data_IF_642220719430
#
_entry.id   IF_642220719430
#
_cell.length_a   1.000
_cell.length_b   1.000
_cell.length_c   1.000
_cell.angle_alpha   90.00
_cell.angle_beta   90.00
_cell.angle_gamma   90.00
#
_symmetry.space_group_name_H-M   'P 1'
#
loop_
_entity.id
_entity.type
_entity.pdbx_description
1 polymer ?
#
# COMPACT_ATOMS: atom_id res chain seq x y z
N UNK A 1 -17.36 -17.65 37.41
CA UNK A 1 -17.15 -17.13 38.90
C UNK A 1 -16.10 -16.31 38.31
N UNK A 2 -16.65 -14.92 37.92
CA UNK A 2 -15.45 -13.69 37.98
C UNK A 2 -14.53 -13.09 39.26
N UNK A 3 -13.29 -13.01 39.10
CA UNK A 3 -13.03 -12.25 39.84
C UNK A 3 -11.58 -11.63 39.12
N UNK A 4 -12.31 -10.29 38.97
CA UNK A 4 -11.46 -8.88 38.78
C UNK A 4 -10.39 -8.86 39.82
N UNK A 5 -8.92 -8.54 38.93
CA UNK A 5 -8.02 -7.72 39.65
C UNK A 5 -7.71 -6.78 38.86
N UNK A 6 -8.49 -5.54 39.09
CA UNK A 6 -7.32 -4.45 38.45
C UNK A 6 -5.98 -3.99 39.72
N UNK A 7 -4.76 -4.35 38.70
CA UNK A 7 -3.56 -3.41 39.57
C UNK A 7 -2.61 -3.37 38.19
N UNK A 8 -2.84 -2.25 37.96
CA UNK A 8 -1.45 -1.35 37.00
C UNK A 8 -0.59 -2.12 37.28
N UNK A 9 0.51 -2.72 35.82
CA UNK A 9 1.73 -2.59 35.56
C UNK A 9 2.26 -2.01 34.37
N UNK A 10 2.62 -0.95 34.48
CA UNK A 10 3.34 -0.25 33.45
C UNK A 10 4.64 -1.38 34.09
N UNK A 11 5.34 -1.25 33.01
CA UNK A 11 7.34 -1.78 32.90
C UNK A 11 7.46 -3.40 32.52
N UNK A 12 7.10 -3.48 31.61
CA UNK A 12 8.59 -4.56 31.06
C UNK A 12 8.62 -4.10 29.50
N UNK A 13 8.88 -3.25 29.19
CA UNK A 13 9.90 -2.89 28.19
C UNK A 13 10.69 -3.88 27.92
N UNK A 14 11.54 -4.96 27.86
CA UNK A 14 12.08 -5.77 27.65
C UNK A 14 13.16 -4.80 27.44
N UNK A 15 14.24 -4.62 28.16
CA UNK A 15 15.60 -4.15 27.26
C UNK A 15 16.73 -5.04 26.56
N UNK A 16 15.99 -5.26 25.37
CA UNK A 16 17.12 -5.62 24.62
C UNK A 16 17.91 -4.21 24.24
N UNK A 17 19.12 -3.83 24.35
CA UNK A 17 20.19 -3.03 23.76
C UNK A 17 19.93 -3.15 22.55
N UNK A 18 18.87 -2.21 21.83
CA UNK A 18 19.69 -2.50 20.01
C UNK A 18 21.03 -1.98 20.33
N UNK A 19 21.87 -2.56 19.73
CA UNK A 19 23.28 -2.34 19.53
C UNK A 19 23.42 -1.95 18.28
N UNK A 20 22.74 -1.46 17.73
CA UNK A 20 22.68 -1.00 16.02
C UNK A 20 24.47 -0.43 16.04
N UNK A 21 24.46 -1.48 14.84
CA UNK A 21 25.73 -1.35 14.44
C UNK A 21 26.44 0.15 13.82
N UNK A 22 27.08 0.72 13.86
CA UNK A 22 27.65 2.41 13.23
C UNK A 22 27.54 1.91 11.90
N UNK A 23 27.56 0.98 11.19
CA UNK A 23 26.94 0.47 9.76
C UNK A 23 24.92 1.29 9.67
N UNK A 24 24.54 0.24 10.38
CA UNK A 24 23.14 0.10 10.24
C UNK A 24 22.52 1.69 11.07
N UNK A 25 23.57 2.10 11.45
CA UNK A 25 23.25 3.86 11.71
C UNK A 25 23.42 5.06 10.78
N UNK A 26 24.96 4.43 10.05
CA UNK A 26 24.70 4.95 8.57
C UNK A 26 23.59 4.52 7.37
N UNK A 27 23.28 3.35 7.48
CA UNK A 27 22.74 3.14 6.59
C UNK A 27 21.31 3.62 7.15
N UNK A 28 20.41 3.80 7.98
CA UNK A 28 19.23 4.90 8.59
C UNK A 28 19.88 6.19 8.46
N UNK A 29 20.67 6.73 8.59
CA UNK A 29 20.91 8.13 8.35
C UNK A 29 21.04 8.73 7.09
N UNK A 30 20.96 8.08 5.88
CA UNK A 30 21.38 8.38 4.21
C UNK A 30 20.20 8.15 3.80
N UNK A 31 18.99 8.78 4.17
CA UNK A 31 17.93 8.24 3.16
C UNK A 31 17.88 9.78 2.94
N UNK A 32 18.49 10.32 1.84
CA UNK A 32 18.51 11.17 0.92
C UNK A 32 16.81 11.44 0.37
N UNK A 33 16.43 12.33 0.95
CA UNK A 33 15.21 12.77 -0.13
C UNK A 33 15.03 12.86 -1.28
N UNK A 34 14.78 12.51 -2.38
CA UNK A 34 14.83 12.73 -4.10
C UNK A 34 13.78 13.03 -4.51
N UNK A 35 13.86 13.87 -5.50
CA UNK A 35 12.46 14.20 -5.99
C UNK A 35 12.66 14.52 -7.47
N UNK A 36 11.61 13.85 -8.35
CA UNK A 36 11.74 13.55 -9.56
C UNK A 36 10.57 14.29 -10.37
N UNK A 37 10.39 15.18 -11.32
CA UNK A 37 8.85 15.86 -11.80
C UNK A 37 8.69 14.85 -13.21
N UNK A 38 7.59 14.13 -13.03
CA UNK A 38 6.94 13.49 -14.69
C UNK A 38 5.70 14.29 -14.44
N UNK A 39 5.65 14.33 -15.82
CA UNK A 39 4.42 15.04 -16.70
C UNK A 39 3.65 16.06 -15.48
N UNK A 40 4.28 17.26 -15.13
CA UNK A 40 3.88 17.90 -13.93
C UNK A 40 3.64 17.76 -12.55
N UNK A 41 4.20 16.09 -12.45
CA UNK A 41 4.01 15.86 -11.03
C UNK A 41 5.37 15.77 -10.04
N UNK A 42 5.32 16.38 -9.08
CA UNK A 42 6.77 16.25 -8.15
C UNK A 42 6.20 15.09 -7.28
N UNK A 43 7.50 14.41 -8.05
CA UNK A 43 7.39 12.19 -7.19
C UNK A 43 8.32 12.54 -6.13
N UNK A 44 8.26 12.21 -4.87
CA UNK A 44 9.35 12.16 -4.02
C UNK A 44 9.54 10.46 -3.70
N UNK A 45 11.12 10.52 -4.22
CA UNK A 45 11.29 8.72 -3.56
C UNK A 45 12.54 8.99 -2.77
N UNK A 46 12.91 7.85 -2.48
CA UNK A 46 14.27 7.16 -1.84
C UNK A 46 14.77 5.75 -2.37
N UNK A 47 16.26 5.86 -2.75
CA UNK A 47 16.50 4.08 -2.67
C UNK A 47 17.47 4.08 -1.50
N UNK A 48 16.51 2.65 -1.42
CA UNK A 48 17.16 1.80 -0.34
C UNK A 48 17.16 0.09 -0.88
N UNK A 49 18.15 -0.22 0.02
CA UNK A 49 18.54 -1.92 -0.51
C UNK A 49 19.39 -1.95 -1.96
N UNK A 50 20.11 -2.94 -2.27
CA UNK A 50 20.24 -3.17 -3.44
C UNK A 50 19.95 -5.19 -4.06
N UNK A 51 20.28 -4.53 -5.25
CA UNK A 51 18.86 -5.65 -6.22
C UNK A 51 18.73 -5.49 -7.37
N UNK A 52 17.42 -6.58 -8.33
CA UNK A 52 16.94 -6.08 -8.80
C UNK A 52 15.96 -4.79 -8.76
N UNK A 53 15.42 -4.00 -9.49
CA UNK A 53 14.37 -2.69 -9.10
C UNK A 53 13.02 -3.10 -9.28
N UNK A 54 13.08 -3.04 -7.44
CA UNK A 54 10.86 -3.58 -7.17
C UNK A 54 10.51 -2.29 -7.03
N UNK A 55 9.28 -1.78 -8.10
CA UNK A 55 8.52 -1.10 -7.90
C UNK A 55 7.67 -0.87 -7.08
N UNK A 56 7.46 -0.26 -5.63
CA UNK A 56 6.68 -0.66 -4.20
C UNK A 56 5.68 0.73 -4.65
N UNK A 57 4.40 0.47 -4.88
CA UNK A 57 3.18 1.69 -5.22
C UNK A 57 2.55 1.33 -3.65
N UNK A 58 3.08 1.84 -2.66
CA UNK A 58 2.42 1.90 -1.45
C UNK A 58 1.90 3.15 -1.19
N UNK A 59 0.40 3.96 -1.34
CA UNK A 59 -0.21 5.07 -0.90
C UNK A 59 0.91 5.79 0.39
N UNK A 60 0.05 6.78 -0.28
CA UNK A 60 0.95 7.57 0.77
C UNK A 60 0.30 7.43 2.16
N UNK A 61 0.44 7.76 3.27
CA UNK A 61 -0.31 7.35 4.48
C UNK A 61 -1.27 8.22 4.87
N UNK A 62 -2.22 8.62 4.07
CA UNK A 62 -3.66 9.53 4.16
C UNK A 62 -4.40 8.14 3.97
N UNK A 63 -6.14 8.41 4.68
CA UNK A 63 -6.81 7.92 4.97
C UNK A 63 -8.16 8.50 3.58
N UNK A 64 -7.36 8.36 2.42
CA UNK A 64 -7.92 9.16 1.58
C UNK A 64 -9.04 7.97 0.55
N UNK A 65 -10.34 8.44 -0.32
CA UNK A 65 -10.64 7.19 -0.88
C UNK A 65 -9.45 6.82 -1.96
N UNK A 66 -9.53 5.20 -2.28
CA UNK A 66 -8.96 4.73 -2.90
C UNK A 66 -9.71 3.68 -3.89
N UNK A 67 -9.87 3.84 -4.95
CA UNK A 67 -10.33 2.67 -5.74
C UNK A 67 -8.65 1.61 -6.15
N UNK A 68 -9.63 0.13 -6.10
CA UNK A 68 -8.76 -1.13 -6.42
C UNK A 68 -9.75 -1.41 -7.86
N UNK A 69 -9.18 -1.67 -9.07
CA UNK A 69 -10.04 -2.40 -10.10
C UNK A 69 -9.00 -3.82 -10.12
N UNK A 70 -9.50 -4.73 -10.10
CA UNK A 70 -8.85 -6.13 -10.14
C UNK A 70 -9.81 -7.11 -11.90
N UNK A 71 -9.09 -7.73 -12.21
CA UNK A 71 -9.97 -8.51 -13.37
C UNK A 71 -9.85 -9.82 -12.53
N UNK A 72 -11.18 -10.71 -12.68
CA UNK A 72 -11.13 -11.76 -12.11
C UNK A 72 -10.43 -12.74 -12.46
N UNK A 73 -9.84 -12.91 -13.89
CA UNK A 73 -9.40 -13.55 -14.34
C UNK A 73 -7.81 -13.95 -14.88
N UNK A 74 -7.23 -12.76 -14.18
CA UNK A 74 -5.79 -12.47 -13.90
C UNK A 74 -5.06 -13.23 -13.80
N UNK A 75 -4.22 -13.83 -14.51
CA UNK A 75 -3.45 -15.23 -14.67
C UNK A 75 -1.82 -14.73 -13.89
N UNK A 76 -1.35 -13.18 -13.91
CA UNK A 76 -0.33 -13.10 -13.72
C UNK A 76 -0.13 -12.49 -11.97
N UNK A 77 -1.50 -12.21 -11.60
CA UNK A 77 -1.79 -11.56 -10.31
C UNK A 77 -3.11 -12.01 -9.96
N UNK A 78 -2.96 -13.23 -8.83
CA UNK A 78 -4.07 -14.13 -8.67
C UNK A 78 -4.92 -12.75 -7.95
N UNK A 79 -6.55 -12.86 -8.25
CA UNK A 79 -7.25 -11.37 -7.67
C UNK A 79 -7.05 -11.72 -5.62
N UNK A 80 -6.72 -12.57 -5.27
CA UNK A 80 -6.37 -12.95 -3.58
C UNK A 80 -5.50 -11.49 -3.11
N UNK A 81 -4.77 -10.97 -4.09
CA UNK A 81 -3.72 -9.68 -3.90
C UNK A 81 -4.69 -8.56 -4.05
N UNK A 82 -5.70 -8.64 -4.88
CA UNK A 82 -6.81 -7.64 -4.57
C UNK A 82 -7.18 -7.25 -3.52
N UNK A 83 -7.98 -8.41 -3.03
CA UNK A 83 -8.77 -8.28 -2.08
C UNK A 83 -8.14 -7.95 -0.24
N UNK A 84 -6.76 -8.83 -0.48
CA UNK A 84 -5.49 -8.16 0.40
C UNK A 84 -5.37 -6.36 0.20
N UNK A 85 -5.15 -6.13 -1.23
CA UNK A 85 -4.87 -4.72 -0.66
C UNK A 85 -6.13 -4.11 -0.56
N UNK A 86 -7.63 -4.38 -0.39
CA UNK A 86 -8.73 -3.87 -0.12
C UNK A 86 -8.60 -3.96 1.20
N UNK A 87 -8.25 -5.17 2.08
CA UNK A 87 -8.18 -4.80 3.31
C UNK A 87 -7.11 -4.35 4.53
N UNK A 88 -5.64 -4.17 3.55
CA UNK A 88 -5.01 -3.41 4.45
C UNK A 88 -4.93 -2.04 4.17
N UNK A 89 -5.58 -1.34 2.59
CA UNK A 89 -5.91 -0.53 2.10
C UNK A 89 -7.09 0.22 3.37
N UNK A 90 -6.71 1.42 4.10
CA UNK A 90 -8.15 2.18 4.70
C UNK A 90 -8.80 2.52 3.83
N UNK A 91 -10.33 2.98 3.38
CA UNK A 91 -11.13 3.55 2.79
C UNK A 91 -10.68 2.90 0.93
N UNK A 92 -10.49 2.02 1.08
CA UNK A 92 -10.84 1.89 -0.25
C UNK A 92 -11.52 1.15 -0.84
N UNK A 93 -11.95 0.89 -1.65
CA UNK A 93 -13.07 0.26 -2.89
C UNK A 93 -12.68 -0.70 -3.24
N UNK A 94 -12.83 -2.24 -3.30
CA UNK A 94 -12.35 -2.90 -4.24
C UNK A 94 -13.38 -3.61 -5.69
N UNK A 95 -12.97 -2.83 -6.68
CA UNK A 95 -14.31 -3.43 -8.18
C UNK A 95 -13.06 -4.64 -9.10
N UNK A 96 -14.06 -5.70 -8.64
CA UNK A 96 -13.64 -7.01 -9.26
C UNK A 96 -14.33 -6.95 -11.04
N UNK A 97 -13.92 -7.23 -12.17
CA UNK A 97 -14.67 -7.09 -13.44
C UNK A 97 -14.29 -8.49 -13.76
N UNK A 98 -15.14 -9.11 -14.00
CA UNK A 98 -15.52 -10.60 -14.24
C UNK A 98 -15.18 -10.31 -15.86
N UNK A 99 -14.41 -11.97 -16.24
CA UNK A 99 -14.34 -12.45 -17.78
C UNK A 99 -13.18 -10.96 -18.15
N UNK A 100 -12.38 -10.45 -17.17
CA UNK A 100 -11.07 -9.77 -17.26
C UNK A 100 -9.87 -10.26 -16.62
N UNK A 101 -8.39 -10.08 -17.23
CA UNK A 101 -7.26 -10.22 -16.89
C UNK A 101 -6.72 -9.16 -16.34
N UNK A 102 -5.26 -9.27 -16.47
CA UNK A 102 -4.32 -8.53 -15.62
C UNK A 102 -4.39 -7.50 -16.15
N UNK A 103 -4.76 -6.66 -17.37
CA UNK A 103 -4.82 -4.80 -17.65
C UNK A 103 -6.48 -4.66 -18.17
N UNK A 104 -6.86 -4.53 -17.20
CA UNK A 104 -8.42 -3.95 -17.06
C UNK A 104 -8.88 -3.15 -18.05
N UNK A 105 -7.73 -2.21 -18.02
CA UNK A 105 -7.95 -0.76 -19.00
C UNK A 105 -7.42 -0.76 -20.35
N UNK A 106 -7.14 -1.77 -20.93
CA UNK A 106 -6.39 -2.58 -22.17
C UNK A 106 -7.66 -3.58 -22.51
N UNK A 107 -8.50 -4.57 -21.84
CA UNK A 107 -9.21 -5.82 -21.94
C UNK A 107 -10.46 -5.78 -21.57
N UNK A 108 -10.92 -4.77 -20.79
CA UNK A 108 -12.29 -3.85 -19.73
C UNK A 108 -12.33 -2.78 -20.36
N UNK A 109 -11.92 -2.01 -21.17
CA UNK A 109 -12.25 -0.78 -20.93
C UNK A 109 -13.69 -0.07 -21.08
N UNK A 110 -14.28 -0.64 -21.18
CA UNK A 110 -15.51 0.00 -20.90
C UNK A 110 -15.76 0.28 -19.45
N UNK A 111 -15.68 -0.86 -18.82
CA UNK A 111 -16.22 -1.26 -17.85
C UNK A 111 -15.08 -0.64 -16.71
N UNK A 112 -13.88 -0.65 -17.12
CA UNK A 112 -12.99 0.09 -16.20
C UNK A 112 -12.99 1.65 -16.09
N UNK A 113 -13.47 2.02 -17.44
CA UNK A 113 -13.99 3.62 -17.46
C UNK A 113 -15.45 3.79 -16.40
N UNK A 114 -16.29 3.01 -16.17
CA UNK A 114 -17.11 2.69 -15.87
C UNK A 114 -16.91 3.52 -13.72
N UNK A 115 -16.06 1.99 -13.52
CA UNK A 115 -15.60 2.29 -12.33
C UNK A 115 -14.77 3.38 -11.98
N UNK A 116 -13.94 3.97 -12.70
CA UNK A 116 -13.44 4.86 -12.47
C UNK A 116 -14.35 6.05 -11.98
N UNK A 117 -15.18 6.31 -13.38
CA UNK A 117 -16.38 7.47 -13.56
C UNK A 117 -17.52 7.27 -11.88
N UNK A 118 -17.81 6.45 -11.47
CA UNK A 118 -18.49 6.06 -10.84
C UNK A 118 -17.42 6.55 -9.26
N UNK A 119 -16.81 5.99 -8.81
CA UNK A 119 -15.65 6.40 -8.19
C UNK A 119 -15.38 7.76 -7.66
N UNK A 120 -15.26 8.41 -9.01
CA UNK A 120 -15.16 10.10 -8.71
C UNK A 120 -16.30 10.92 -8.56
N UNK A 121 -17.64 10.02 -8.99
CA UNK A 121 -19.17 10.46 -8.32
C UNK A 121 -19.38 10.79 -7.29
N UNK A 122 -18.79 9.30 -6.17
CA UNK A 122 -19.25 9.08 -4.85
C UNK A 122 -18.02 9.47 -4.23
N UNK A 123 -17.30 9.99 -4.46
CA UNK A 123 -16.08 10.54 -3.34
C UNK A 123 -15.47 12.36 -3.50
N UNK A 124 -16.89 12.56 -3.53
CA UNK A 124 -17.54 14.62 -3.60
C UNK A 124 -16.74 15.02 -2.43
#
# INVERSE_FOLDING_TARGET
MFRFVFLIGLFAIVLCPRHSTPQERREAAAKVDKFVTVYASRIHYVEAGSGAPLILVHGLADNRPTLIIWGRDDKLIALSFGERFHQEIANSQLRIIDSCGHMPQVECPDEFASAVLQFFSDVK
#
